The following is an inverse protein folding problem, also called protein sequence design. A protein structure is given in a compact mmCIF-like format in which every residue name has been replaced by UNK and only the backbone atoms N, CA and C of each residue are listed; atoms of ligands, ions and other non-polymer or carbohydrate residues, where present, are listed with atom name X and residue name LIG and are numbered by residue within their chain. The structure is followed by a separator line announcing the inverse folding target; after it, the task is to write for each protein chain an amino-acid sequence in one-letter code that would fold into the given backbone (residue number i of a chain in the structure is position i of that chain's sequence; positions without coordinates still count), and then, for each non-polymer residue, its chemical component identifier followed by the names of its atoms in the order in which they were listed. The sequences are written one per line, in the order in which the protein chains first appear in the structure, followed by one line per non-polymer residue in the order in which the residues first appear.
data_IF_816222711118
#
_entry.id   IF_816222711118
#
_cell.length_a   1.000
_cell.length_b   1.000
_cell.length_c   1.000
_cell.angle_alpha   90.00
_cell.angle_beta   90.00
_cell.angle_gamma   90.00
#
_symmetry.space_group_name_H-M   'P 1'
#
loop_
_entity.id
_entity.type
_entity.pdbx_description
1 polymer ?
#
# COMPACT_ATOMS: atom_id res chain seq x y z
N UNK A 1 28.09 5.85 14.45
CA UNK A 1 27.15 5.69 14.12
C UNK A 1 27.15 5.82 12.61
N UNK A 2 27.12 4.61 11.75
CA UNK A 2 27.18 4.88 10.31
C UNK A 2 25.61 5.34 9.79
N UNK A 3 25.37 6.28 9.48
CA UNK A 3 24.29 6.35 8.95
C UNK A 3 23.95 5.52 7.07
N UNK A 4 23.13 4.73 7.22
CA UNK A 4 22.75 3.79 6.30
C UNK A 4 21.76 4.32 5.28
N UNK A 5 22.10 4.62 3.96
CA UNK A 5 20.99 5.31 3.01
C UNK A 5 20.17 4.57 2.45
N UNK A 6 19.11 4.21 2.38
CA UNK A 6 18.09 3.67 1.82
C UNK A 6 18.29 2.92 0.72
N UNK A 7 18.90 3.96 -0.39
CA UNK A 7 19.17 3.06 -1.55
C UNK A 7 20.66 1.77 -1.28
N UNK A 8 21.10 1.56 -0.12
CA UNK A 8 22.33 0.53 0.06
C UNK A 8 21.66 -0.59 0.74
N UNK A 9 19.97 -0.32 0.95
CA UNK A 9 19.49 -1.42 1.62
C UNK A 9 18.94 -3.05 0.73
N UNK A 10 18.60 -4.00 0.99
CA UNK A 10 18.51 -5.47 0.38
C UNK A 10 17.18 -5.53 -0.22
N UNK A 11 17.25 -5.30 -1.15
CA UNK A 11 15.80 -5.44 -2.52
C UNK A 11 14.66 -6.29 -1.62
N UNK A 12 14.89 -7.37 -0.68
CA UNK A 12 13.55 -7.84 0.41
C UNK A 12 13.32 -6.50 1.21
N UNK A 13 14.18 -5.80 2.17
CA UNK A 13 14.24 -5.03 3.10
C UNK A 13 13.33 -3.70 2.42
N UNK A 14 13.55 -3.15 1.17
CA UNK A 14 12.67 -2.13 0.58
C UNK A 14 11.56 -2.82 0.36
N UNK A 15 11.20 -4.00 -0.47
CA UNK A 15 10.14 -4.64 -0.61
C UNK A 15 9.22 -4.80 0.40
N UNK A 16 9.55 -5.53 1.40
CA UNK A 16 9.03 -5.12 2.92
C UNK A 16 8.20 -3.96 3.30
N UNK A 17 9.11 -2.87 3.22
CA UNK A 17 8.66 -1.50 3.81
C UNK A 17 7.35 -1.46 2.86
N UNK A 18 7.53 -1.73 1.38
CA UNK A 18 6.30 -1.25 0.47
C UNK A 18 5.06 -2.27 1.18
N UNK A 19 4.97 -3.62 1.63
CA UNK A 19 4.20 -4.19 2.57
C UNK A 19 3.39 -3.52 3.10
N UNK A 20 4.32 -3.09 3.93
CA UNK A 20 3.70 -2.14 5.49
C UNK A 20 2.63 -1.35 4.88
N UNK A 21 2.96 -0.36 3.71
CA UNK A 21 1.81 0.59 3.59
C UNK A 21 0.45 -0.25 3.05
N UNK A 22 0.77 -1.07 2.16
CA UNK A 22 0.01 -1.99 1.64
C UNK A 22 -0.94 -2.55 2.60
N UNK A 23 -0.14 -3.26 3.50
CA UNK A 23 -0.61 -3.81 4.79
C UNK A 23 -2.00 -2.26 6.00
N UNK A 24 -1.37 -1.50 5.94
CA UNK A 24 -2.06 -0.07 6.39
C UNK A 24 -3.06 0.36 5.10
N UNK A 25 -3.29 0.16 4.05
CA UNK A 25 -4.14 0.58 3.32
C UNK A 25 -5.47 -0.46 4.13
N UNK A 26 -5.00 -1.95 3.73
CA UNK A 26 -5.99 -3.56 4.25
C UNK A 26 -6.66 -2.84 5.67
N UNK A 27 -5.90 -2.49 6.30
CA UNK A 27 -6.45 -2.08 7.81
C UNK A 27 -7.33 -0.59 7.43
N UNK A 28 -6.73 0.01 6.78
CA UNK A 28 -7.94 1.04 7.06
C UNK A 28 -9.10 1.45 5.94
N UNK A 29 -9.35 0.08 4.75
CA UNK A 29 -10.11 -0.43 4.58
C UNK A 29 -11.30 -1.35 5.77
N UNK A 30 -10.69 -2.37 6.04
CA UNK A 30 -11.38 -2.97 7.36
C UNK A 30 -12.26 -1.86 8.49
N UNK A 31 -10.94 -1.49 8.58
CA UNK A 31 -11.56 -1.04 9.97
C UNK A 31 -12.04 0.30 10.53
N UNK A 32 -12.12 1.13 8.50
CA UNK A 32 -12.93 2.74 8.50
C UNK A 32 -13.46 2.38 7.63
N UNK A 33 -13.17 1.62 6.39
CA UNK A 33 -14.41 1.65 5.04
C UNK A 33 -15.70 0.79 6.08
N UNK A 34 -15.38 -0.46 5.86
CA UNK A 34 -15.96 -1.98 5.96
C UNK A 34 -17.13 -1.55 7.61
N UNK A 35 -16.05 -1.04 8.54
CA UNK A 35 -17.00 -1.15 9.71
C UNK A 35 -17.62 0.36 10.13
N UNK A 36 -17.58 1.43 9.14
CA UNK A 36 -18.44 2.54 9.09
C UNK A 36 -19.20 2.34 8.16
N UNK A 37 -19.73 1.55 7.17
CA UNK A 37 -20.25 1.08 6.01
C UNK A 37 -20.03 2.41 5.01
N UNK A 38 -18.84 2.88 4.94
CA UNK A 38 -18.61 3.43 4.23
C UNK A 38 -18.41 3.10 2.76
N UNK A 39 -18.62 1.75 2.45
CA UNK A 39 -18.53 1.06 1.28
C UNK A 39 -19.71 1.27 0.59
N UNK A 40 -20.92 1.64 0.74
CA UNK A 40 -21.76 1.89 -0.04
C UNK A 40 -21.53 3.38 -1.08
N UNK A 41 -20.80 4.06 -0.38
CA UNK A 41 -20.01 4.84 -1.27
C UNK A 41 -18.97 4.97 -2.05
N UNK A 42 -18.43 3.60 -2.60
CA UNK A 42 -17.32 3.07 -3.41
C UNK A 42 -17.77 2.40 -4.14
N UNK A 43 -18.10 3.23 -5.47
CA UNK A 43 -18.50 2.54 -6.46
C UNK A 43 -16.94 0.91 -6.68
N UNK A 44 -17.93 -0.50 -7.02
CA UNK A 44 -17.12 -1.61 -6.88
C UNK A 44 -16.48 -1.77 -5.69
N UNK A 45 -16.72 -1.52 -4.55
CA UNK A 45 -15.77 -1.56 -3.73
C UNK A 45 -16.75 -3.33 -3.19
N UNK A 46 -15.91 -4.24 -2.85
CA UNK A 46 -17.05 -5.48 -1.96
C UNK A 46 -15.87 -6.03 -0.97
N UNK A 47 -16.28 -5.62 -0.04
CA UNK A 47 -16.33 -5.91 1.50
C UNK A 47 -15.40 -7.74 1.70
N UNK A 48 -13.88 -7.19 1.78
CA UNK A 48 -13.67 -9.10 2.35
C UNK A 48 -13.31 -9.60 0.98
N UNK A 49 -13.11 -8.93 -0.23
CA UNK A 49 -12.89 -9.35 -1.52
C UNK A 49 -11.45 -8.55 -2.35
N UNK A 50 -10.98 -8.90 -3.54
CA UNK A 50 -10.11 -8.25 -4.48
C UNK A 50 -10.64 -7.11 -5.29
N UNK A 51 -10.46 -6.07 -4.97
CA UNK A 51 -11.43 -5.12 -5.85
C UNK A 51 -10.00 -3.87 -6.61
N UNK A 52 -10.78 -2.92 -7.51
CA UNK A 52 -9.91 -1.96 -8.05
C UNK A 52 -9.34 -1.22 -7.63
N UNK A 53 -9.79 -1.15 -5.97
CA UNK A 53 -9.12 -0.53 -5.45
C UNK A 53 -7.68 -0.61 -4.67
N UNK A 54 -7.70 -1.97 -4.27
CA UNK A 54 -6.16 -2.61 -4.14
C UNK A 54 -5.36 -2.29 -5.32
N UNK A 55 -6.32 -2.62 -7.03
CA UNK A 55 -5.39 -2.48 -7.17
C UNK A 55 -4.70 -1.05 -8.15
N UNK A 56 -4.99 -0.13 -7.45
CA UNK A 56 -4.83 1.49 -7.35
C UNK A 56 -3.59 1.51 -6.33
N UNK A 57 -3.72 0.88 -5.26
CA UNK A 57 -2.80 1.15 -4.00
C UNK A 57 -1.70 0.49 -4.48
N UNK A 58 -1.73 -0.79 -5.18
CA UNK A 58 -0.97 -1.51 -5.61
C UNK A 58 0.22 -1.01 -6.58
N UNK A 59 -0.62 -0.26 -7.50
CA UNK A 59 -0.55 0.87 -8.73
C UNK A 59 0.70 1.88 -8.03
N UNK A 60 -0.02 3.19 -7.29
CA UNK A 60 0.70 4.01 -6.66
C UNK A 60 2.02 3.92 -5.80
N UNK A 61 2.36 2.46 -4.97
CA UNK A 61 2.98 2.11 -4.26
C UNK A 61 4.18 1.93 -5.07
N UNK A 62 3.83 0.83 -6.51
CA UNK A 62 4.50 0.47 -7.67
C UNK A 62 5.73 1.46 -8.24
N UNK A 63 4.45 2.68 -8.32
CA UNK A 63 4.89 3.81 -8.94
C UNK A 63 5.90 4.69 -8.19
N UNK A 64 5.71 4.67 -6.66
CA UNK A 64 6.45 5.59 -5.67
C UNK A 64 7.88 4.84 -5.50
N UNK A 65 7.92 3.59 -5.90
CA UNK A 65 9.16 2.83 -5.54
C UNK A 65 9.86 2.98 -6.73
N UNK A 66 8.94 2.81 -8.14
CA UNK A 66 9.85 3.43 -9.02
C UNK A 66 10.68 4.69 -9.05
N UNK A 67 9.34 5.90 -8.63
CA UNK A 67 10.08 7.17 -8.60
C UNK A 67 11.29 7.05 -7.62
N UNK A 68 11.24 6.44 -6.11
CA UNK A 68 12.55 6.84 -5.25
C UNK A 68 13.70 6.08 -5.75
N UNK A 69 13.73 4.65 -6.58
CA UNK A 69 14.87 4.67 -6.91
C UNK A 69 15.45 5.08 -8.37
N UNK A 70 14.51 5.97 -9.05
CA UNK A 70 15.14 6.27 -10.07
C UNK A 70 15.91 7.69 -9.99
N UNK A 71 15.58 8.47 -8.80
CA UNK A 71 16.30 9.42 -8.46
C UNK A 71 17.93 8.73 -8.03
#
# INVERSE_FOLDING_TARGET
MTEITFDQLPFIVKFASLGVFFIAWILVAEFIIDRHGLDQYLPFYRVGNLCPYEGVVIALLVFAWIWLHHK
#
